data_IF_233658158049
#
_entry.id   IF_233658158049
#
_cell.length_a   1.000
_cell.length_b   1.000
_cell.length_c   1.000
_cell.angle_alpha   90.00
_cell.angle_beta   90.00
_cell.angle_gamma   90.00
#
_symmetry.space_group_name_H-M   'P 1'
#
loop_
_entity.id
_entity.type
_entity.pdbx_description
1 polymer ?
#
# COMPACT_ATOMS: atom_id res chain seq x y z
N UNK A 1 2.55 19.33 -17.94
CA UNK A 1 1.85 19.63 -16.47
C UNK A 1 0.31 19.75 -16.65
N UNK A 2 -0.26 20.59 -17.83
CA UNK A 2 -1.40 20.43 -17.59
C UNK A 2 -2.24 19.39 -18.17
N UNK A 3 -1.75 17.97 -19.02
CA UNK A 3 -2.46 17.15 -19.45
C UNK A 3 -2.58 16.25 -18.37
N UNK A 4 -1.81 16.14 -17.01
CA UNK A 4 -1.66 15.43 -15.53
C UNK A 4 -2.93 16.46 -14.96
N UNK A 5 -2.94 17.62 -14.94
CA UNK A 5 -3.59 18.37 -13.98
C UNK A 5 -2.91 18.96 -13.14
N UNK A 6 -1.82 18.98 -13.91
CA UNK A 6 -0.71 20.53 -12.78
C UNK A 6 -1.42 21.24 -12.89
N UNK A 7 -2.38 21.73 -13.65
CA UNK A 7 -2.74 23.62 -13.10
C UNK A 7 -3.74 23.65 -12.23
N UNK A 8 -4.27 22.85 -11.58
CA UNK A 8 -4.90 22.67 -10.52
C UNK A 8 -4.89 22.10 -9.29
N UNK A 9 -4.23 20.77 -9.42
CA UNK A 9 -3.14 19.84 -8.31
C UNK A 9 -1.80 19.54 -8.85
N UNK A 10 -1.33 19.52 -7.24
CA UNK A 10 0.31 18.95 -7.74
C UNK A 10 -0.05 17.24 -8.05
N UNK A 11 1.33 17.02 -8.85
CA UNK A 11 1.44 15.54 -9.79
C UNK A 11 2.54 14.55 -8.91
N UNK A 12 2.63 13.87 -8.60
CA UNK A 12 3.99 12.60 -8.38
C UNK A 12 4.85 13.24 -9.93
N UNK A 13 6.10 12.83 -8.80
CA UNK A 13 7.36 12.83 -9.96
C UNK A 13 7.85 11.79 -10.86
N UNK A 14 7.51 11.03 -10.10
CA UNK A 14 7.63 9.48 -11.23
C UNK A 14 6.31 9.50 -12.38
N UNK A 15 5.14 10.04 -11.96
CA UNK A 15 4.30 10.60 -13.52
C UNK A 15 4.74 11.45 -14.20
N UNK A 16 4.98 12.57 -13.61
CA UNK A 16 5.60 13.68 -14.66
C UNK A 16 7.09 12.80 -15.36
N UNK A 17 7.85 12.26 -14.82
CA UNK A 17 9.05 11.63 -15.63
C UNK A 17 8.23 10.68 -16.71
N UNK A 18 7.20 9.85 -16.52
CA UNK A 18 6.68 8.99 -17.58
C UNK A 18 6.25 9.97 -18.88
N UNK A 19 5.46 10.90 -18.17
CA UNK A 19 4.83 11.67 -19.47
C UNK A 19 6.27 12.65 -20.08
N UNK A 20 7.08 13.11 -19.53
CA UNK A 20 8.23 14.01 -20.16
C UNK A 20 8.90 12.67 -20.83
N UNK A 21 9.00 11.38 -20.77
CA UNK A 21 9.56 10.78 -21.48
C UNK A 21 8.95 10.23 -23.02
N UNK A 22 7.73 10.19 -22.66
CA UNK A 22 6.29 9.87 -23.82
C UNK A 22 6.47 11.08 -24.56
N UNK A 23 6.19 12.54 -23.90
CA UNK A 23 6.04 13.71 -24.85
C UNK A 23 7.14 14.22 -25.16
N UNK A 24 8.75 13.55 -24.66
CA UNK A 24 10.43 13.88 -25.16
C UNK A 24 10.05 12.83 -26.53
N UNK A 25 9.57 11.29 -26.68
CA UNK A 25 9.53 10.64 -28.13
C UNK A 25 8.85 11.25 -28.98
N UNK A 26 7.84 11.91 -28.66
CA UNK A 26 6.75 12.29 -29.62
C UNK A 26 7.60 13.82 -30.43
N UNK A 27 8.24 14.32 -29.59
CA UNK A 27 9.45 15.61 -30.25
C UNK A 27 10.07 15.51 -30.43
N UNK A 28 10.92 13.88 -30.77
CA UNK A 28 12.43 13.33 -31.14
C UNK A 28 13.46 14.03 -29.86
N UNK A 29 13.06 14.12 -28.51
CA UNK A 29 13.68 14.73 -27.75
C UNK A 29 14.16 13.05 -26.40
N UNK A 30 15.25 12.91 -26.70
CA UNK A 30 15.50 11.85 -25.77
C UNK A 30 15.61 12.35 -24.32
N UNK A 31 14.92 12.39 -23.21
CA UNK A 31 14.65 12.78 -22.06
C UNK A 31 15.68 11.49 -21.01
N UNK A 32 15.16 10.66 -21.34
CA UNK A 32 16.48 9.27 -20.54
C UNK A 32 17.87 10.27 -20.60
N UNK A 33 18.18 10.03 -21.70
CA UNK A 33 19.83 10.55 -22.17
C UNK A 33 19.70 11.99 -21.63
N UNK A 34 19.02 13.13 -21.62
CA UNK A 34 19.42 14.48 -21.35
C UNK A 34 19.51 14.35 -19.86
N UNK A 35 18.43 13.43 -18.80
CA UNK A 35 18.39 13.36 -17.44
C UNK A 35 20.17 12.77 -17.50
N UNK A 36 20.56 11.53 -17.63
CA UNK A 36 22.20 11.12 -17.38
C UNK A 36 22.99 11.96 -17.55
N UNK A 37 23.03 12.57 -18.43
CA UNK A 37 24.18 13.91 -18.93
C UNK A 37 24.24 14.66 -18.49
N UNK A 38 23.51 15.34 -17.47
CA UNK A 38 22.61 16.16 -16.63
C UNK A 38 23.86 16.06 -15.35
N UNK A 39 24.04 14.99 -14.54
CA UNK A 39 24.39 14.76 -13.71
C UNK A 39 24.02 14.99 -12.22
N UNK A 40 22.38 15.54 -12.75
CA UNK A 40 21.64 15.85 -11.55
C UNK A 40 20.32 15.09 -11.43
N UNK A 41 19.59 14.74 -10.31
CA UNK A 41 18.84 13.79 -10.08
C UNK A 41 17.49 14.42 -11.00
N UNK A 42 16.36 13.53 -11.55
CA UNK A 42 15.44 14.39 -12.02
C UNK A 42 14.58 15.39 -11.43
N UNK A 43 14.92 15.28 -9.79
CA UNK A 43 13.86 15.89 -8.90
C UNK A 43 14.88 17.80 -8.88
N UNK A 44 16.06 17.69 -8.71
CA UNK A 44 16.87 18.83 -9.33
C UNK A 44 16.81 19.83 -10.89
N UNK A 45 16.64 18.78 -11.48
CA UNK A 45 16.20 18.83 -12.87
C UNK A 45 15.06 19.86 -12.84
N UNK A 46 14.20 19.52 -12.21
CA UNK A 46 12.34 19.83 -12.43
C UNK A 46 13.03 21.22 -11.45
N UNK A 47 13.52 21.73 -10.07
CA UNK A 47 13.49 22.79 -9.77
C UNK A 47 14.13 23.62 -10.63
N UNK A 48 14.88 23.69 -11.21
CA UNK A 48 15.21 24.66 -12.42
C UNK A 48 14.11 25.37 -13.11
N UNK A 49 12.91 24.92 -13.07
CA UNK A 49 11.84 25.56 -13.84
C UNK A 49 10.94 26.36 -13.20
N UNK A 50 11.23 27.77 -13.17
CA UNK A 50 10.85 29.02 -12.58
C UNK A 50 9.29 28.92 -12.53
N UNK A 51 7.98 28.02 -13.07
CA UNK A 51 6.78 28.11 -12.96
C UNK A 51 6.35 27.03 -12.32
N UNK A 52 7.49 26.17 -11.37
CA UNK A 52 7.04 24.26 -10.83
C UNK A 52 7.54 24.88 -9.42
N UNK A 53 6.63 24.08 -8.61
CA UNK A 53 7.03 24.31 -7.14
C UNK A 53 7.22 22.64 -7.02
N UNK A 54 8.17 22.38 -6.16
CA UNK A 54 8.14 21.04 -5.73
C UNK A 54 8.01 20.82 -4.19
N UNK A 55 7.16 19.87 -3.80
CA UNK A 55 7.17 19.72 -2.55
C UNK A 55 7.60 18.33 -2.00
N UNK A 56 8.76 18.02 -0.87
CA UNK A 56 8.94 16.46 -1.03
C UNK A 56 8.24 15.88 0.36
N UNK A 57 7.11 15.29 0.48
CA UNK A 57 6.70 14.67 1.83
C UNK A 57 7.57 13.17 2.00
N UNK A 58 7.70 13.23 3.45
CA UNK A 58 8.61 12.49 4.04
C UNK A 58 8.29 10.70 3.55
N UNK A 59 9.22 10.53 3.08
CA UNK A 59 9.30 8.83 2.22
C UNK A 59 8.35 8.36 1.12
N UNK A 60 7.74 9.44 0.39
CA UNK A 60 7.22 9.54 -0.48
C UNK A 60 7.97 9.90 -1.64
N UNK A 61 7.51 9.74 -3.11
CA UNK A 61 7.95 10.90 -4.02
C UNK A 61 8.14 12.21 -4.55
N UNK A 62 8.50 12.68 -4.89
CA UNK A 62 8.53 14.27 -4.98
C UNK A 62 6.96 14.55 -5.41
N UNK A 63 6.42 15.85 -5.25
CA UNK A 63 5.46 16.42 -5.92
C UNK A 63 5.33 17.59 -6.41
N UNK A 64 5.05 17.50 -7.68
CA UNK A 64 5.56 18.79 -8.60
C UNK A 64 3.99 19.43 -8.89
N UNK A 65 4.04 21.02 -9.01
CA UNK A 65 2.38 21.15 -9.10
C UNK A 65 3.11 22.91 -10.21
N UNK A 66 2.08 23.30 -10.96
CA UNK A 66 2.34 24.94 -11.08
C UNK A 66 2.39 25.61 -9.24
N UNK A 67 3.08 26.62 -10.15
CA UNK A 67 2.61 28.17 -9.00
C UNK A 67 1.07 28.16 -8.76
N UNK A 68 0.70 27.70 -7.19
CA UNK A 68 -0.75 27.96 -6.79
C UNK A 68 -1.20 26.82 -7.03
N UNK A 69 -1.01 25.95 -7.46
CA UNK A 69 -1.89 24.15 -7.58
C UNK A 69 -2.09 23.76 -5.79
N UNK A 70 -3.25 23.22 -5.75
CA UNK A 70 -3.41 23.08 -4.40
C UNK A 70 -2.84 21.61 -4.44
N UNK A 71 -2.10 21.50 -2.96
CA UNK A 71 -2.02 20.19 -2.80
C UNK A 71 -3.19 18.93 -2.96
N UNK A 72 -2.83 18.00 -3.83
CA UNK A 72 -3.39 16.89 -3.44
C UNK A 72 -3.68 16.25 -2.34
N UNK A 73 -5.27 16.11 -1.84
CA UNK A 73 -5.45 15.68 -0.40
C UNK A 73 -4.34 14.52 -0.61
N UNK A 74 -2.93 14.94 0.42
CA UNK A 74 -2.48 13.68 0.52
C UNK A 74 -3.39 12.47 1.35
N UNK A 75 -3.83 11.36 0.69
CA UNK A 75 -3.47 10.20 0.65
C UNK A 75 -1.98 9.87 1.27
N UNK A 76 -1.37 9.76 2.16
CA UNK A 76 -0.37 8.61 2.66
C UNK A 76 -0.94 7.74 1.87
N UNK A 77 -0.30 7.48 0.53
CA UNK A 77 0.10 5.34 0.45
C UNK A 77 0.49 4.89 1.66
N UNK A 78 -0.51 4.30 2.45
CA UNK A 78 -0.24 3.34 3.88
C UNK A 78 0.75 3.01 3.47
N UNK A 79 1.99 3.40 3.99
CA UNK A 79 2.82 2.34 4.17
C UNK A 79 2.32 0.87 4.99
N UNK A 80 1.52 -0.01 3.95
CA UNK A 80 1.02 -1.11 4.53
C UNK A 80 2.31 -1.97 5.18
N UNK A 81 1.82 -2.11 6.36
CA UNK A 81 2.21 -3.17 7.20
C UNK A 81 1.98 -4.71 6.14
N UNK A 82 1.01 -4.43 5.00
CA UNK A 82 1.10 -5.46 4.38
C UNK A 82 2.49 -5.37 2.96
N UNK A 83 3.48 -4.67 3.52
CA UNK A 83 4.72 -4.73 2.50
C UNK A 83 5.79 -5.62 2.93
N UNK A 84 5.57 -6.23 4.35
CA UNK A 84 5.92 -7.48 4.61
C UNK A 84 5.51 -8.65 5.34
N UNK A 85 3.84 -8.62 4.92
CA UNK A 85 3.61 -9.73 5.17
C UNK A 85 2.17 -10.02 4.27
N UNK A 86 2.32 -12.03 4.05
CA UNK A 86 1.48 -12.31 2.70
C UNK A 86 -0.21 -11.40 3.18
N UNK A 87 -0.73 -11.38 2.23
CA UNK A 87 -1.76 -10.24 1.95
C UNK A 87 -2.96 -10.95 2.93
N UNK A 88 -3.15 -12.32 2.86
CA UNK A 88 -4.30 -13.45 3.47
C UNK A 88 -4.11 -13.39 5.08
N UNK A 89 -2.56 -13.78 5.35
CA UNK A 89 -2.39 -13.50 6.38
C UNK A 89 -2.22 -12.41 7.46
N UNK A 90 -2.29 -11.48 6.74
CA UNK A 90 -2.43 -9.77 6.62
C UNK A 90 -4.14 -9.19 7.83
N UNK A 91 -4.75 -10.17 7.07
CA UNK A 91 -6.02 -10.07 6.92
C UNK A 91 -6.24 -10.74 7.97
N UNK A 92 -5.84 -12.09 8.41
CA UNK A 92 -6.27 -13.52 9.31
C UNK A 92 -6.02 -12.61 11.17
N UNK A 93 -4.76 -11.59 10.74
CA UNK A 93 -4.03 -11.05 12.51
C UNK A 93 -4.41 -9.67 12.55
N UNK A 94 -5.34 -8.85 11.72
CA UNK A 94 -5.55 -7.66 11.64
C UNK A 94 -7.22 -6.97 11.40
N UNK A 95 -7.76 -7.95 10.87
CA UNK A 95 -9.28 -7.56 10.58
C UNK A 95 -10.48 -8.38 11.36
N UNK A 96 -11.16 -7.45 12.29
CA UNK A 96 -12.84 -7.99 12.39
C UNK A 96 -13.45 -8.65 11.71
N UNK A 97 -13.57 -9.22 11.61
CA UNK A 97 -14.61 -10.33 11.16
C UNK A 97 -15.60 -10.98 11.78
N UNK A 98 -16.74 -11.33 10.96
CA UNK A 98 -18.00 -11.88 11.89
C UNK A 98 -17.38 -13.51 12.24
N UNK A 99 -16.97 -14.14 10.83
CA UNK A 99 -16.49 -15.63 11.12
C UNK A 99 -15.07 -15.35 11.71
N UNK A 100 -14.38 -16.39 12.28
CA UNK A 100 -12.73 -15.98 13.14
C UNK A 100 -11.98 -16.70 10.96
N UNK A 101 -11.00 -16.17 11.46
CA UNK A 101 -10.11 -17.00 10.57
C UNK A 101 -9.51 -18.22 11.25
N UNK A 102 -9.00 -19.18 9.61
CA UNK A 102 -8.23 -20.41 10.31
C UNK A 102 -7.55 -20.29 9.04
N UNK A 103 -6.06 -21.44 9.65
CA UNK A 103 -5.46 -21.89 8.78
C UNK A 103 -5.39 -22.97 8.50
N UNK A 104 -5.00 -23.11 6.65
CA UNK A 104 -5.46 -24.28 5.68
C UNK A 104 -3.89 -25.38 5.53
N UNK A 105 -3.52 -26.00 6.18
CA UNK A 105 -2.16 -26.21 6.36
C UNK A 105 -2.01 -26.82 4.85
N UNK A 106 -2.72 -27.67 4.41
CA UNK A 106 -2.60 -28.23 2.90
C UNK A 106 -2.72 -27.25 1.97
N UNK A 107 -3.15 -26.22 1.84
CA UNK A 107 -3.30 -25.12 1.36
C UNK A 107 -1.95 -24.00 0.93
N UNK A 108 -1.18 -23.63 2.65
CA UNK A 108 -0.89 -22.99 2.84
C UNK A 108 -1.81 -21.36 3.12
N UNK A 109 -3.13 -21.40 3.45
CA UNK A 109 -3.79 -20.17 2.99
C UNK A 109 -4.92 -19.61 3.87
N UNK A 110 -5.06 -18.39 4.68
CA UNK A 110 -5.64 -18.14 5.44
C UNK A 110 -7.30 -17.67 5.06
N UNK A 111 -8.09 -18.25 5.20
CA UNK A 111 -9.33 -17.94 4.77
C UNK A 111 -10.30 -17.73 5.92
N UNK A 112 -11.42 -16.77 6.00
CA UNK A 112 -13.09 -17.25 7.27
C UNK A 112 -13.02 -18.66 7.00
N UNK A 113 -13.78 -19.08 8.28
CA UNK A 113 -14.04 -20.59 8.87
C UNK A 113 -15.11 -21.04 7.65
N UNK A 114 -15.76 -20.03 7.14
CA UNK A 114 -17.19 -20.26 6.59
C UNK A 114 -16.78 -20.68 5.27
N UNK A 115 -15.42 -20.37 4.40
CA UNK A 115 -14.88 -21.12 3.10
C UNK A 115 -13.64 -22.11 4.01
N UNK A 116 -13.81 -23.00 5.20
CA UNK A 116 -12.93 -23.73 5.07
C UNK A 116 -13.80 -25.02 5.00
N UNK A 117 -12.69 -26.24 3.77
CA UNK A 117 -12.92 -26.83 3.58
C UNK A 117 -11.96 -28.38 4.15
N UNK A 118 -12.02 -29.15 4.91
CA UNK A 118 -11.15 -30.13 5.41
C UNK A 118 -10.34 -29.88 6.90
N UNK A 119 -9.15 -30.13 7.44
CA UNK A 119 -8.50 -29.84 8.25
C UNK A 119 -7.91 -28.18 8.59
N UNK A 120 -8.37 -27.26 9.42
CA UNK A 120 -8.04 -26.03 9.88
C UNK A 120 -7.62 -25.84 10.97
N UNK A 121 -6.79 -24.93 11.35
CA UNK A 121 -6.40 -24.76 12.32
C UNK A 121 -6.46 -23.00 13.27
N UNK A 122 -7.58 -22.92 13.86
CA UNK A 122 -8.01 -21.33 14.33
C UNK A 122 -7.13 -20.56 14.36
N UNK A 123 -6.98 -19.46 13.82
CA UNK A 123 -5.99 -18.18 14.36
C UNK A 123 -7.19 -17.13 15.21
N UNK A 124 -6.04 -16.54 15.86
CA UNK A 124 -6.91 -15.80 17.31
C UNK A 124 -7.92 -14.84 16.50
N UNK A 125 -9.05 -14.42 17.07
CA UNK A 125 -10.03 -13.89 16.48
C UNK A 125 -9.65 -11.95 17.48
N UNK A 126 -9.47 -11.30 16.17
CA UNK A 126 -8.87 -10.01 16.31
C UNK A 126 -10.02 -9.22 16.13
N UNK A 127 -10.07 -8.58 17.91
CA UNK A 127 -11.10 -8.01 18.45
C UNK A 127 -10.82 -6.41 18.40
N UNK A 128 -12.06 -5.62 18.61
CA UNK A 128 -12.17 -4.19 18.70
C UNK A 128 -10.62 -3.44 20.06
N UNK A 129 -10.83 -4.67 20.99
CA UNK A 129 -10.33 -4.38 22.37
C UNK A 129 -8.90 -4.84 22.11
N UNK A 130 -8.29 -5.50 21.24
CA UNK A 130 -7.36 -5.86 21.07
C UNK A 130 -5.76 -4.81 20.02
N UNK A 131 -7.60 -4.30 19.02
CA UNK A 131 -6.89 -3.33 18.27
C UNK A 131 -6.37 -2.27 19.09
N UNK A 132 -7.02 -1.85 20.13
CA UNK A 132 -7.52 -0.47 20.77
C UNK A 132 -5.93 -0.89 22.08
N UNK A 133 -5.92 -1.92 22.40
CA UNK A 133 -4.87 -2.33 23.09
C UNK A 133 -3.25 -2.14 22.63
N UNK A 134 -3.28 -2.37 21.54
CA UNK A 134 -2.02 -3.23 20.44
C UNK A 134 -1.94 -0.76 19.90
N UNK A 135 -2.40 -0.42 19.84
CA UNK A 135 -2.29 1.26 19.93
C UNK A 135 -1.83 2.24 20.64
N UNK A 136 -2.47 1.55 22.08
CA UNK A 136 -2.19 2.18 23.45
C UNK A 136 -0.65 1.58 24.37
N UNK A 137 -0.31 0.76 23.68
CA UNK A 137 0.91 0.03 23.77
C UNK A 137 2.09 0.69 23.50
N UNK A 138 1.68 1.45 21.35
CA UNK A 138 2.48 2.41 20.91
C UNK A 138 2.43 3.70 21.88
N UNK A 139 1.42 4.02 22.06
CA UNK A 139 1.13 5.47 22.67
C UNK A 139 2.12 5.36 23.89
N UNK A 140 2.11 4.06 24.63
CA UNK A 140 2.97 4.22 25.91
C UNK A 140 4.82 4.87 25.39
N UNK A 141 5.46 4.32 24.25
CA UNK A 141 6.47 4.12 23.63
C UNK A 141 6.71 5.90 23.28
N UNK A 142 5.79 6.69 23.15
CA UNK A 142 5.96 8.15 22.96
C UNK A 142 6.08 8.82 23.99
N UNK A 143 7.20 10.06 23.62
CA UNK A 143 7.25 10.79 25.12
C UNK A 143 6.01 11.20 25.53
N UNK A 144 6.01 11.74 27.04
CA UNK A 144 5.14 12.30 28.07
C UNK A 144 4.07 13.17 27.47
N UNK A 145 4.69 14.16 26.69
CA UNK A 145 4.34 15.49 25.67
C UNK A 145 3.44 14.99 24.61
N UNK A 146 3.97 13.97 23.90
CA UNK A 146 2.91 13.42 22.64
C UNK A 146 1.60 12.77 22.41
N UNK A 147 1.66 11.93 24.36
CA UNK A 147 0.44 10.64 24.40
C UNK A 147 -0.72 11.49 24.56
N UNK A 148 -1.14 12.79 25.38
CA UNK A 148 -2.46 12.92 25.61
C UNK A 148 -3.35 13.42 24.18
N UNK A 149 -3.24 13.88 22.43
CA UNK A 149 -3.83 13.72 21.72
C UNK A 149 -4.10 12.11 21.24
N UNK A 150 -3.32 11.08 21.23
CA UNK A 150 -3.04 10.00 20.99
C UNK A 150 -5.13 9.27 21.99
N UNK A 151 -3.88 9.04 23.20
CA UNK A 151 -5.17 8.78 24.12
C UNK A 151 -6.13 9.05 24.06
N UNK A 152 -6.20 10.69 23.70
CA UNK A 152 -7.86 11.02 23.55
C UNK A 152 -8.71 10.54 22.41
N UNK A 153 -8.13 10.50 21.35
CA UNK A 153 -8.17 9.66 20.09
C UNK A 153 -8.68 8.12 20.38
N UNK A 154 -8.54 7.52 21.09
CA UNK A 154 -8.69 6.15 21.48
C UNK A 154 -9.80 5.81 22.37
N UNK A 155 -10.01 7.02 23.75
CA UNK A 155 -11.14 7.01 24.56
C UNK A 155 -12.25 7.58 24.09
N UNK A 156 -12.27 9.28 23.39
CA UNK A 156 -14.15 9.76 23.08
C UNK A 156 -14.26 9.37 21.73
N UNK A 157 -13.42 8.88 21.25
CA UNK A 157 -14.36 8.70 19.60
C UNK A 157 -15.39 7.33 19.36
N UNK A 158 -15.94 8.01 18.36
CA UNK A 158 -16.69 6.65 18.12
C UNK A 158 -16.25 5.41 17.58
N UNK A 159 -15.02 6.25 16.56
CA UNK A 159 -14.26 5.40 15.59
C UNK A 159 -12.95 5.45 16.17
N UNK A 160 -12.57 4.45 17.04
CA UNK A 160 -10.86 5.48 17.96
C UNK A 160 -10.26 4.72 17.04
N UNK A 161 -10.14 3.66 15.99
CA UNK A 161 -9.00 3.39 15.58
C UNK A 161 -8.56 4.11 14.33
N UNK A 162 -9.66 4.90 13.74
CA UNK A 162 -9.56 5.38 12.63
C UNK A 162 -9.48 7.15 13.07
N UNK A 163 -9.87 7.28 14.33
CA UNK A 163 -8.85 8.95 14.43
C UNK A 163 -7.52 8.74 15.44
N UNK A 164 -6.72 7.49 15.66
CA UNK A 164 -6.17 7.30 16.23
C UNK A 164 -5.09 7.26 15.04
N UNK A 165 -5.37 6.86 14.12
CA UNK A 165 -4.51 7.35 12.74
C UNK A 165 -4.55 8.71 11.76
N UNK A 166 -5.40 9.15 11.98
CA UNK A 166 -5.71 10.69 11.59
C UNK A 166 -4.63 11.25 12.65
N UNK A 167 -4.53 11.18 13.82
CA UNK A 167 -3.68 11.93 14.79
C UNK A 167 -2.38 11.38 14.32
N UNK A 168 -2.32 10.09 14.30
CA UNK A 168 -0.44 9.62 14.24
C UNK A 168 -0.04 9.92 12.45
N UNK A 169 -1.23 10.83 11.88
CA UNK A 169 -0.54 11.19 10.43
C UNK A 169 -0.31 12.38 10.70
N UNK A 170 -1.50 13.48 11.19
CA UNK A 170 -0.60 14.83 11.48
C UNK A 170 0.34 15.64 12.75
N UNK A 171 0.79 14.01 13.44
CA UNK A 171 2.02 14.00 13.96
C UNK A 171 3.34 13.56 13.58
N UNK A 172 3.10 13.19 12.55
CA UNK A 172 4.27 12.45 11.89
C UNK A 172 4.91 11.87 12.40
N UNK A 173 3.73 10.57 12.86
CA UNK A 173 4.30 9.28 13.59
C UNK A 173 3.53 7.76 12.54
N UNK A 174 3.01 8.49 11.68
CA UNK A 174 2.34 7.34 10.88
C UNK A 174 3.39 5.81 10.54
N UNK A 175 4.41 6.62 10.32
CA UNK A 175 5.54 5.60 10.07
C UNK A 175 6.21 4.57 11.21
N UNK A 176 6.02 5.57 11.84
CA UNK A 176 6.44 4.58 13.32
C UNK A 176 5.59 3.48 13.74
N UNK A 177 4.21 4.27 13.61
CA UNK A 177 3.74 3.06 14.16
C UNK A 177 3.42 1.90 13.22
N UNK A 178 3.18 2.34 12.06
CA UNK A 178 3.16 0.82 10.89
C UNK A 178 4.93 0.16 11.05
N UNK A 179 5.63 0.53 11.55
CA UNK A 179 6.73 -0.30 11.50
C UNK A 179 6.56 -0.66 13.39
N UNK A 180 6.08 -0.76 13.88
CA UNK A 180 5.84 -1.00 15.21
C UNK A 180 4.58 -1.94 15.53
N UNK A 181 3.76 -1.53 14.68
CA UNK A 181 2.30 -2.72 14.43
C UNK A 181 3.02 -3.81 13.56
N UNK A 182 3.73 -3.82 11.91
CA UNK A 182 4.27 -5.21 11.65
C UNK A 182 5.40 -6.14 12.78
N UNK A 183 6.26 -5.11 13.32
CA UNK A 183 6.97 -6.33 14.35
C UNK A 183 5.81 -7.24 15.84
N UNK A 184 5.02 -6.27 16.15
CA UNK A 184 3.83 -6.92 17.19
C UNK A 184 3.00 -7.72 16.33
N UNK A 185 2.82 -7.51 14.87
CA UNK A 185 2.14 -8.34 14.19
C UNK A 185 2.44 -10.01 13.55
N UNK A 186 4.56 -10.14 13.71
CA UNK A 186 5.17 -10.81 12.90
C UNK A 186 5.24 -11.40 14.71
N UNK A 187 5.56 -10.87 15.75
CA UNK A 187 5.59 -11.67 17.10
C UNK A 187 4.34 -12.71 17.46
N UNK A 188 3.32 -11.60 17.39
CA UNK A 188 2.16 -12.50 17.41
C UNK A 188 1.49 -13.45 16.52
N UNK A 189 2.11 -13.87 15.08
CA UNK A 189 2.09 -14.75 14.30
C UNK A 189 3.06 -15.81 14.54
N UNK A 190 4.27 -15.65 14.84
CA UNK A 190 5.15 -16.37 15.52
C UNK A 190 4.80 -17.61 16.28
N UNK A 191 4.10 -16.91 17.24
CA UNK A 191 3.94 -17.35 19.17
C UNK A 191 2.43 -18.05 18.43
N UNK A 192 1.40 -17.32 17.55
CA UNK A 192 0.23 -18.55 17.39
C UNK A 192 0.72 -19.68 16.96
N UNK A 193 1.85 -19.36 15.65
CA UNK A 193 2.14 -20.66 14.82
C UNK A 193 2.93 -21.82 15.89
N UNK A 194 4.04 -21.41 17.05
CA UNK A 194 4.29 -22.06 17.89
C UNK A 194 3.40 -23.10 18.69
N UNK A 195 2.09 -22.00 19.01
CA UNK A 195 1.23 -22.68 20.05
C UNK A 195 0.30 -23.68 19.01
N UNK A 196 0.49 -23.43 17.96
CA UNK A 196 -0.03 -24.40 17.19
C UNK A 196 0.39 -25.68 16.43
N UNK A 197 2.06 -25.99 17.22
CA UNK A 197 2.62 -26.52 16.37
C UNK A 197 3.11 -26.38 14.94
N UNK A 198 3.04 -25.46 14.04
CA UNK A 198 3.21 -24.93 13.15
C UNK A 198 4.92 -24.40 12.90
N UNK A 199 5.24 -25.01 11.72
CA UNK A 199 6.40 -23.99 11.63
C UNK A 199 6.50 -22.75 10.39
N UNK A 200 6.88 -21.79 11.12
CA UNK A 200 6.08 -20.40 10.37
C UNK A 200 7.41 -20.56 9.00
N UNK A 201 6.55 -19.85 7.95
CA UNK A 201 6.99 -20.18 6.64
C UNK A 201 7.75 -18.28 6.20
N UNK A 202 8.78 -18.79 5.72
CA UNK A 202 9.63 -17.63 5.01
C UNK A 202 8.60 -17.08 3.88
N UNK A 203 8.11 -17.56 3.10
CA UNK A 203 6.86 -16.58 2.37
C UNK A 203 5.49 -15.77 3.00
N UNK A 204 5.44 -16.29 4.61
CA UNK A 204 4.50 -15.36 4.97
C UNK A 204 4.94 -14.50 5.07
N UNK A 205 6.50 -13.77 5.32
CA UNK A 205 7.01 -12.67 5.75
C UNK A 205 7.96 -12.24 4.41
N UNK A 206 7.91 -12.95 3.55
CA UNK A 206 8.26 -11.99 2.30
C UNK A 206 7.17 -11.01 1.49
N UNK A 207 8.03 -10.01 1.47
CA UNK A 207 6.92 -8.88 0.34
C UNK A 207 6.50 -10.06 -0.66
N UNK A 208 4.99 -10.30 -0.63
CA UNK A 208 4.59 -10.91 -1.65
C UNK A 208 4.73 -9.59 -2.48
N UNK A 209 5.74 -9.82 -3.89
CA UNK A 209 5.53 -8.78 -4.70
C UNK A 209 3.85 -8.67 -5.07
N UNK A 210 3.68 -7.54 -4.94
CA UNK A 210 2.23 -7.11 -5.08
C UNK A 210 1.58 -8.04 -6.29
N UNK A 211 0.94 -9.03 -5.85
CA UNK A 211 0.01 -9.42 -7.30
C UNK A 211 -1.10 -8.52 -7.33
N UNK A 212 -0.58 -7.27 -8.61
CA UNK A 212 -1.33 -6.66 -9.32
C UNK A 212 -1.98 -6.99 -9.75
N UNK A 213 -3.59 -7.12 -8.79
CA UNK A 213 -5.05 -7.91 -8.97
C UNK A 213 -4.81 -8.00 -10.91
N UNK A 214 -5.89 -8.64 -11.35
CA UNK A 214 -5.53 -8.02 -13.13
C UNK A 214 -6.08 -6.90 -13.22
N UNK A 215 -7.13 -7.36 -12.22
CA UNK A 215 -7.87 -5.70 -12.24
C UNK A 215 -6.77 -4.30 -12.02
N UNK A 216 -5.73 -4.20 -11.13
CA UNK A 216 -5.16 -2.99 -10.81
C UNK A 216 -3.75 -2.83 -12.45
N UNK A 217 -3.77 -3.97 -12.82
CA UNK A 217 -2.79 -4.22 -13.56
C UNK A 217 -3.53 -3.48 -15.08
N UNK A 218 -4.91 -3.89 -15.21
CA UNK A 218 -5.38 -3.51 -16.39
C UNK A 218 -5.84 -2.18 -16.02
N UNK A 219 -6.22 -1.99 -14.41
CA UNK A 219 -6.65 -0.50 -14.58
C UNK A 219 -5.05 0.66 -14.66
N UNK A 220 -4.09 -0.19 -14.35
CA UNK A 220 -2.57 0.90 -14.87
C UNK A 220 -2.55 0.84 -16.51
N UNK A 221 -3.24 0.10 -17.58
CA UNK A 221 -3.06 -0.03 -18.72
C UNK A 221 -3.77 0.34 -19.51
N UNK A 222 -4.97 0.81 -18.94
CA UNK A 222 -6.15 1.67 -19.17
C UNK A 222 -5.90 3.27 -19.89
N UNK A 223 -4.54 3.83 -19.37
CA UNK A 223 -4.34 4.95 -19.98
C UNK A 223 -3.67 4.63 -21.43
N UNK A 224 -2.97 3.60 -21.57
CA UNK A 224 -2.30 2.92 -22.81
C UNK A 224 -2.92 2.42 -23.52
N UNK A 225 -4.66 2.23 -23.43
CA UNK A 225 -5.24 1.56 -24.58
C UNK A 225 -6.32 2.42 -24.89
N UNK A 226 -6.01 2.63 -26.65
CA UNK A 226 -7.16 3.81 -27.34
C UNK A 226 -8.76 2.69 -26.90
N UNK A 227 -9.94 3.74 -26.82
CA UNK A 227 -10.99 2.99 -26.82
C UNK A 227 -11.47 2.32 -27.86
N UNK A 228 -11.23 2.05 -28.87
CA UNK A 228 -11.67 0.73 -29.63
C UNK A 228 -10.79 -0.61 -28.72
N UNK A 229 -9.62 -0.47 -28.02
CA UNK A 229 -9.01 -1.94 -27.89
C UNK A 229 -9.76 -2.11 -26.03
N UNK A 230 -10.02 -0.80 -25.82
CA UNK A 230 -11.24 -1.34 -24.67
C UNK A 230 -12.46 -1.82 -24.51
N UNK A 231 -12.88 -1.58 -26.02
CA UNK A 231 -14.23 -2.43 -26.54
C UNK A 231 -14.10 -3.75 -26.78
N UNK A 232 -12.66 -3.85 -27.66
CA UNK A 232 -11.87 -5.11 -28.10
C UNK A 232 -11.74 -6.28 -27.11
N UNK A 233 -11.39 -5.49 -26.08
CA UNK A 233 -11.24 -6.52 -24.88
C UNK A 233 -12.23 -7.03 -24.09
N UNK A 234 -13.42 -7.64 -25.08
CA UNK A 234 -14.35 -8.84 -25.20
C UNK A 234 -14.10 -10.00 -24.26
N UNK A 235 -12.95 -10.21 -24.08
CA UNK A 235 -12.39 -11.12 -23.32
C UNK A 235 -13.08 -11.39 -22.15
N UNK A 236 -14.26 -12.38 -21.85
CA UNK A 236 -14.98 -13.13 -21.04
C UNK A 236 -13.93 -12.86 -19.80
N UNK A 237 -14.08 -12.38 -18.79
CA UNK A 237 -12.74 -12.56 -17.45
C UNK A 237 -12.83 -13.88 -17.24
N UNK A 238 -13.37 -14.80 -17.25
CA UNK A 238 -13.28 -16.70 -17.36
C UNK A 238 -12.11 -16.67 -18.25
N UNK A 239 -11.89 -16.20 -19.64
CA UNK A 239 -10.71 -16.69 -20.32
C UNK A 239 -8.82 -16.03 -20.19
N UNK A 240 -8.94 -14.94 -19.05
CA UNK A 240 -8.19 -14.67 -18.43
C UNK A 240 -7.74 -15.52 -17.21
N UNK A 241 -8.79 -15.73 -16.46
CA UNK A 241 -8.59 -16.98 -15.39
C UNK A 241 -7.60 -18.14 -15.90
N UNK A 242 -8.47 -18.65 -17.16
CA UNK A 242 -7.84 -19.66 -17.50
C UNK A 242 -6.23 -19.61 -18.11
N UNK A 243 -6.26 -18.71 -18.87
CA UNK A 243 -5.38 -18.61 -19.77
C UNK A 243 -3.94 -18.09 -18.33
N UNK A 244 -4.31 -17.79 -16.92
CA UNK A 244 -3.53 -17.41 -16.53
C UNK A 244 -3.38 -18.63 -15.30
N UNK A 245 -4.68 -19.51 -15.26
CA UNK A 245 -4.46 -20.53 -14.48
C UNK A 245 -3.29 -22.06 -15.26
N UNK A 246 -3.46 -22.14 -16.59
CA UNK A 246 -2.16 -23.04 -17.36
C UNK A 246 -0.73 -22.32 -17.58
N UNK A 247 -0.67 -21.09 -17.32
CA UNK A 247 1.04 -20.69 -16.91
C UNK A 247 1.58 -20.92 -15.51
N UNK A 248 0.62 -21.85 -15.01
CA UNK A 248 1.72 -22.28 -13.87
C UNK A 248 2.26 -23.77 -13.89
N UNK A 249 1.41 -24.44 -14.95
CA UNK A 249 2.01 -25.33 -15.51
C UNK A 249 2.84 -25.75 -16.60
N UNK A 250 4.36 -24.99 -16.58
CA UNK A 250 5.23 -25.44 -17.38
C UNK A 250 6.80 -25.17 -16.77
N UNK A 251 7.18 -26.41 -16.54
CA UNK A 251 8.68 -26.79 -15.45
C UNK A 251 8.80 -25.83 -14.05
#
# INVERSE_FOLDING_TARGET
>A
LKDLGGDSKMVPGAKLRQRMVQLGAEREFDVPAYVRDSDLPFSRLVERVDTVTIVRPPGSDILVGLHGASMPKWHPQSVSTRGELRSDLYRAFTRIAPEPYVYLPHSDKFVTADLSEGESIKVMRVSLDSLIADRRAFVETLQPDEQPPFLAALHHSANPLTQFRNVAIERSRINQWVSVQAEQLRSRIIQWAADNKITPRDAWFRRSRGVTSPHRALYRLVPYLTADEIRDLRIPFRAIEAFLADSTTSE
#
